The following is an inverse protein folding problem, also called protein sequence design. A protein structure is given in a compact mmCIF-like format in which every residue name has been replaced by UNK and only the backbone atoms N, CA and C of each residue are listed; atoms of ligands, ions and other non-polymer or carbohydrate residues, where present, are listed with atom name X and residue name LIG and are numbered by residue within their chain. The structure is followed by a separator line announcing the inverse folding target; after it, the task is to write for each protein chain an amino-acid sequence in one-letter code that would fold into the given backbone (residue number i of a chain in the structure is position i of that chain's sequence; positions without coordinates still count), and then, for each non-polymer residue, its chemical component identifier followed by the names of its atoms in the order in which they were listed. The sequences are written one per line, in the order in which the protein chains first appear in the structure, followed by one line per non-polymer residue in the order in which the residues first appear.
data_IF_975588907175
#
_entry.id   IF_975588907175
#
_cell.length_a   1.000
_cell.length_b   1.000
_cell.length_c   1.000
_cell.angle_alpha   90.00
_cell.angle_beta   90.00
_cell.angle_gamma   90.00
#
_symmetry.space_group_name_H-M   'P 1'
#
loop_
_entity.id
_entity.type
_entity.pdbx_description
1 polymer ?
#
# COMPACT_ATOMS: atom_id res chain seq x y z
N UNK A 1 -0.97 -19.76 8.27
CA UNK A 1 -1.98 -19.47 7.55
C UNK A 1 -2.18 -17.75 7.91
N UNK A 2 -3.04 -17.59 8.88
CA UNK A 2 -3.44 -16.45 9.00
C UNK A 2 -2.40 -15.23 9.08
N UNK A 3 -1.48 -15.40 9.99
CA UNK A 3 0.09 -14.33 9.76
C UNK A 3 -0.09 -13.49 8.49
N UNK A 4 0.82 -14.55 7.55
CA UNK A 4 1.06 -14.55 5.89
C UNK A 4 0.09 -14.15 5.26
N UNK A 5 -1.31 -14.02 5.42
CA UNK A 5 -2.61 -13.34 4.53
C UNK A 5 -2.61 -12.44 5.42
N UNK A 6 -2.25 -12.24 6.36
CA UNK A 6 -2.33 -10.66 7.28
C UNK A 6 -1.64 -10.13 6.73
N UNK A 7 0.00 -9.90 6.95
CA UNK A 7 1.37 -9.41 6.44
C UNK A 7 0.73 -8.64 5.10
N UNK A 8 0.77 -10.03 4.10
CA UNK A 8 0.16 -9.74 2.60
C UNK A 8 -0.96 -8.97 1.95
N UNK A 9 -1.95 -9.27 3.07
CA UNK A 9 -2.96 -8.11 2.64
C UNK A 9 -2.64 -6.49 3.14
N UNK A 10 -1.94 -6.33 4.06
CA UNK A 10 -1.46 -5.22 4.49
C UNK A 10 -0.77 -4.29 3.81
N UNK A 11 0.65 -5.28 3.98
CA UNK A 11 1.75 -4.76 3.47
C UNK A 11 1.52 -4.78 1.55
N UNK A 12 1.34 -5.36 0.83
CA UNK A 12 1.69 -6.48 -0.18
C UNK A 12 0.39 -5.13 -1.00
N UNK A 13 -0.80 -6.17 -0.70
CA UNK A 13 -2.39 -5.65 -1.66
C UNK A 13 -2.20 -3.75 -0.98
N UNK A 14 -2.27 -3.72 -0.18
CA UNK A 14 -2.57 -2.01 0.45
C UNK A 14 -1.54 -0.96 -0.16
N UNK A 15 -0.11 -1.49 0.36
CA UNK A 15 1.65 -0.96 -0.20
C UNK A 15 0.86 -0.80 -1.83
N UNK A 16 0.77 -1.82 -2.81
CA UNK A 16 0.72 -1.43 -3.91
C UNK A 16 -0.58 -1.16 -4.76
N UNK A 17 -1.94 -0.53 -3.66
CA UNK A 17 -2.79 0.12 -4.45
C UNK A 17 -2.31 1.53 -4.30
N UNK A 18 -1.47 2.03 -2.62
CA UNK A 18 -1.05 3.57 -2.39
C UNK A 18 -0.24 3.52 -3.72
N UNK A 19 0.67 2.73 -3.86
CA UNK A 19 2.08 2.82 -4.68
C UNK A 19 1.31 3.30 -6.35
N UNK A 20 0.41 2.16 -7.07
CA UNK A 20 0.27 2.29 -8.30
C UNK A 20 -0.96 3.42 -8.37
N UNK A 21 -1.70 4.04 -7.51
CA UNK A 21 -2.77 4.77 -7.64
C UNK A 21 -2.42 6.29 -6.55
N UNK A 22 -2.50 5.85 -5.42
CA UNK A 22 -2.56 7.48 -4.68
C UNK A 22 -1.38 7.96 -4.35
N UNK A 23 0.02 7.44 -4.82
CA UNK A 23 1.37 8.65 -4.46
C UNK A 23 1.04 9.05 -5.89
N UNK A 24 1.34 8.32 -6.97
CA UNK A 24 1.06 8.71 -8.48
C UNK A 24 0.23 9.35 -8.33
N UNK A 25 -0.73 9.57 -8.37
CA UNK A 25 -2.04 10.48 -8.72
C UNK A 25 -1.49 11.62 -7.84
N UNK A 26 -1.28 11.41 -6.44
CA UNK A 26 -1.05 12.63 -5.28
C UNK A 26 0.21 13.43 -6.29
N UNK A 27 1.37 12.81 -6.71
CA UNK A 27 2.19 13.51 -7.66
C UNK A 27 1.62 14.34 -8.78
N UNK A 28 0.93 13.06 -9.82
CA UNK A 28 0.77 13.97 -10.64
C UNK A 28 -0.40 15.53 -10.62
N UNK A 29 -1.34 15.28 -9.71
CA UNK A 29 -1.91 16.39 -9.51
C UNK A 29 -1.45 17.56 -8.70
N UNK A 30 -0.30 17.29 -8.02
CA UNK A 30 0.69 18.72 -7.39
C UNK A 30 1.55 19.44 -8.44
N UNK A 31 1.88 18.18 -9.42
CA UNK A 31 2.49 19.07 -10.19
C UNK A 31 1.96 19.59 -11.55
N UNK A 32 0.01 19.27 -11.68
CA UNK A 32 -0.51 19.98 -12.49
C UNK A 32 -1.23 20.99 -11.39
N UNK A 33 -0.58 21.19 -10.65
CA UNK A 33 -1.19 22.88 -9.36
C UNK A 33 -2.76 22.23 -9.13
N UNK A 34 -3.16 21.30 -8.97
CA UNK A 34 -4.75 21.15 -8.98
C UNK A 34 -4.77 20.37 -7.14
N UNK A 35 -3.35 20.41 -6.53
CA UNK A 35 -3.04 20.31 -5.19
C UNK A 35 -2.83 21.47 -4.59
N UNK A 36 -2.93 22.47 -3.69
CA UNK A 36 -2.81 23.66 -2.93
C UNK A 36 -1.20 23.17 -2.05
N UNK A 37 -1.18 22.16 -1.76
CA UNK A 37 -0.19 21.96 -0.96
C UNK A 37 0.91 19.87 -1.41
N UNK A 38 1.85 19.99 -1.06
CA UNK A 38 2.34 18.55 -1.05
C UNK A 38 2.10 18.03 -0.10
N UNK A 39 1.27 18.04 0.86
CA UNK A 39 0.86 17.15 2.02
C UNK A 39 0.55 15.80 1.61
N UNK A 40 -0.22 15.49 1.04
CA UNK A 40 -1.02 14.51 0.04
C UNK A 40 0.34 13.27 -0.43
N UNK A 41 1.02 14.13 -0.76
CA UNK A 41 2.31 13.44 -1.46
C UNK A 41 3.00 12.61 -0.13
N UNK A 42 3.58 13.71 0.68
CA UNK A 42 4.16 13.47 1.53
C UNK A 42 3.77 12.36 2.65
N UNK A 43 2.44 12.39 3.01
CA UNK A 43 1.11 11.36 3.34
C UNK A 43 1.47 9.87 2.94
N UNK A 44 1.35 9.65 1.61
CA UNK A 44 0.77 8.73 0.77
C UNK A 44 2.56 7.65 0.73
N UNK A 45 3.81 8.94 0.97
CA UNK A 45 5.07 8.05 0.79
C UNK A 45 5.36 7.83 2.17
N UNK A 46 4.83 8.95 3.33
CA UNK A 46 5.12 7.98 4.75
C UNK A 46 4.32 6.49 4.81
N UNK A 47 3.05 6.71 4.85
CA UNK A 47 2.72 5.03 4.52
C UNK A 47 2.93 4.40 3.92
N UNK A 48 3.36 4.45 3.09
CA UNK A 48 3.94 3.19 1.82
C UNK A 48 5.67 2.96 2.53
N UNK A 49 6.48 4.00 3.45
CA UNK A 49 7.63 3.44 3.66
C UNK A 49 7.32 2.77 4.75
N UNK A 50 5.96 3.09 5.99
CA UNK A 50 5.81 2.43 7.32
C UNK A 50 5.48 1.08 6.87
N UNK A 51 4.60 0.73 5.91
CA UNK A 51 4.44 -0.77 5.39
C UNK A 51 5.10 -1.65 5.22
N UNK A 52 6.25 -0.75 3.91
CA UNK A 52 7.93 -1.47 3.92
C UNK A 52 8.58 -1.84 5.14
N UNK A 53 8.31 -0.97 6.18
CA UNK A 53 9.27 -1.45 7.22
C UNK A 53 8.62 -2.07 8.31
N UNK A 54 7.24 -2.14 8.16
CA UNK A 54 6.56 -3.38 8.78
C UNK A 54 6.20 -4.73 8.30
N UNK A 55 6.66 -4.80 7.02
CA UNK A 55 6.44 -6.37 6.28
C UNK A 55 7.55 -6.72 6.64
N UNK A 56 9.16 -5.62 6.21
CA UNK A 56 10.45 -6.23 6.73
C UNK A 56 10.30 -6.70 7.88
N UNK A 57 10.35 -5.94 9.20
CA UNK A 57 10.36 -6.10 10.51
C UNK A 57 9.19 -7.87 10.77
N UNK A 58 8.39 -7.90 10.29
CA UNK A 58 7.34 -9.00 10.36
C UNK A 58 7.97 -10.40 9.51
N UNK A 59 8.40 -9.81 8.50
CA UNK A 59 9.04 -11.17 7.83
C UNK A 59 10.36 -11.50 8.42
N UNK A 60 11.19 -11.11 8.76
CA UNK A 60 12.37 -11.27 9.70
C UNK A 60 11.93 -11.66 10.85
N UNK A 61 11.04 -11.60 11.98
CA UNK A 61 11.24 -12.25 12.91
C UNK A 61 10.22 -13.67 12.63
N UNK A 62 9.34 -13.62 11.65
CA UNK A 62 9.34 -15.20 11.44
C UNK A 62 10.35 -16.20 10.68
N UNK A 63 11.21 -15.69 9.79
CA UNK A 63 11.86 -16.59 9.58
C UNK A 63 13.31 -16.59 10.12
N UNK A 64 13.46 -15.69 11.53
CA UNK A 64 14.13 -15.91 12.38
C UNK A 64 13.82 -17.11 13.68
N UNK A 65 12.31 -15.81 13.98
CA UNK A 65 11.77 -16.90 15.31
C UNK A 65 10.98 -18.49 14.93
N UNK A 66 10.41 -17.91 13.98
CA UNK A 66 9.73 -18.96 13.35
C UNK A 66 9.41 -19.82 12.37
N UNK A 67 10.60 -20.89 12.33
CA UNK A 67 11.04 -21.66 11.09
C UNK A 67 9.96 -22.39 10.42
N UNK A 68 8.99 -23.08 11.09
CA UNK A 68 8.40 -24.23 10.87
C UNK A 68 6.86 -23.38 9.95
N UNK A 69 7.15 -21.93 10.20
CA UNK A 69 5.62 -21.21 10.15
C UNK A 69 6.44 -20.65 8.76
N UNK A 70 7.45 -20.12 8.38
CA UNK A 70 8.14 -19.91 7.34
C UNK A 70 7.17 -20.53 5.96
N UNK A 71 7.07 -21.90 5.72
CA UNK A 71 6.63 -22.02 4.52
C UNK A 71 5.26 -21.55 4.46
N UNK A 72 4.26 -21.68 5.64
CA UNK A 72 2.94 -21.35 5.64
C UNK A 72 2.76 -19.47 5.53
N UNK A 73 3.64 -18.68 6.44
CA UNK A 73 3.91 -17.52 5.62
C UNK A 73 4.01 -17.00 4.67
N UNK A 74 5.13 -17.81 3.61
CA UNK A 74 5.37 -17.47 2.26
C UNK A 74 4.55 -17.29 1.21
N UNK A 75 3.53 -18.97 1.44
CA UNK A 75 2.74 -19.08 0.89
C UNK A 75 1.18 -18.04 0.70
N UNK A 76 0.65 -17.77 2.52
CA UNK A 76 0.13 -16.63 2.10
C UNK A 76 0.25 -15.39 1.76
N UNK A 77 1.65 -14.99 1.73
CA UNK A 77 2.18 -13.79 1.32
C UNK A 77 1.43 -13.84 -0.17
N UNK A 78 2.61 -14.82 -1.07
CA UNK A 78 2.30 -14.99 -1.99
C UNK A 78 0.91 -15.35 -3.23
N UNK A 79 0.10 -15.24 -2.13
CA UNK A 79 -1.71 -15.30 -2.23
C UNK A 79 -2.40 -13.93 -2.45
N UNK A 80 -1.77 -13.58 -1.16
CA UNK A 80 -2.43 -12.09 -1.07
C UNK A 80 -1.33 -11.33 -1.91
N UNK A 81 -0.26 -11.42 -2.65
CA UNK A 81 0.31 -10.68 -3.22
C UNK A 81 -0.13 -10.71 -4.75
N UNK A 82 -0.70 -11.97 -5.07
CA UNK A 82 -1.57 -12.55 -6.38
C UNK A 82 -2.53 -11.85 -6.30
N UNK A 83 -3.63 -12.17 -5.33
CA UNK A 83 -4.88 -11.33 -5.12
C UNK A 83 -4.50 -9.54 -5.14
N UNK A 84 -3.95 -9.09 -4.33
CA UNK A 84 -3.70 -7.77 -4.40
C UNK A 84 -3.29 -6.99 -5.93
N UNK A 85 -2.40 -7.77 -6.36
CA UNK A 85 -1.89 -7.75 -7.85
C UNK A 85 -3.34 -7.30 -8.50
N UNK A 86 -4.47 -8.53 -8.73
CA UNK A 86 -5.54 -8.49 -9.50
C UNK A 86 -6.47 -7.17 -9.18
N UNK A 87 -6.44 -7.42 -8.17
CA UNK A 87 -7.29 -6.09 -7.65
C UNK A 87 -7.06 -4.82 -7.58
N UNK A 88 -5.54 -4.39 -7.71
CA UNK A 88 -5.01 -2.88 -8.01
C UNK A 88 -5.09 -2.76 -9.19
N UNK A 89 -5.25 -3.76 -10.07
CA UNK A 89 -5.67 -3.32 -11.73
C UNK A 89 -6.78 -2.97 -11.42
N UNK A 90 -7.76 -3.11 -10.52
CA UNK A 90 -9.22 -2.46 -11.22
C UNK A 90 -9.21 -0.94 -10.24
N UNK A 91 -8.72 -1.40 -9.41
CA UNK A 91 -8.06 0.05 -8.32
C UNK A 91 -7.24 1.53 -9.09
N UNK A 92 -7.13 1.46 -10.63
CA UNK A 92 -6.75 2.31 -11.23
C UNK A 92 -7.22 3.93 -11.71
N UNK A 93 -8.81 3.51 -11.07
CA UNK A 93 -9.90 4.46 -11.28
C UNK A 93 -10.66 5.32 -9.62
N UNK A 94 -9.79 4.91 -8.69
CA UNK A 94 -10.46 4.76 -7.48
C UNK A 94 -10.48 6.49 -7.13
N UNK A 95 -10.83 7.11 -7.58
CA UNK A 95 -10.49 9.22 -8.20
C UNK A 95 -11.39 9.46 -7.26
N UNK A 96 -12.99 9.25 -6.53
CA UNK A 96 -13.75 9.30 -5.82
C UNK A 96 -13.04 9.50 -4.17
N UNK A 97 -12.86 7.94 -4.19
CA UNK A 97 -11.57 7.68 -2.53
C UNK A 97 -10.73 8.91 -2.80
N UNK A 98 -9.59 9.35 -3.64
CA UNK A 98 -8.44 9.77 -3.37
C UNK A 98 -9.11 11.49 -3.62
N UNK A 99 -10.23 12.11 -3.60
CA UNK A 99 -10.83 13.58 -3.74
C UNK A 99 -11.35 13.21 -2.12
N UNK A 100 -12.41 12.26 -1.42
CA UNK A 100 -13.05 12.65 -0.68
C UNK A 100 -11.97 12.25 0.73
N UNK A 101 -10.85 12.06 0.42
CA UNK A 101 -9.91 11.80 1.44
C UNK A 101 -8.58 13.04 1.65
N UNK A 102 -8.66 13.84 0.00
CA UNK A 102 -7.03 14.89 -0.22
C UNK A 102 -8.66 16.16 -0.19
N UNK A 103 -10.10 16.03 0.18
CA UNK A 103 -10.51 17.27 -0.09
C UNK A 103 -10.18 18.58 0.02
N UNK A 104 -9.91 18.51 1.58
CA UNK A 104 -8.74 19.83 1.85
C UNK A 104 -8.06 20.56 0.98
N UNK A 105 -7.37 19.37 0.35
CA UNK A 105 -6.15 20.01 -0.35
C UNK A 105 -6.45 19.96 -1.64
N UNK A 106 -7.44 19.96 -2.83
CA UNK A 106 -7.85 20.08 -3.64
C UNK A 106 -8.38 21.74 -3.95
N UNK A 107 -8.08 21.86 -4.87
CA UNK A 107 -7.97 23.22 -5.53
C UNK A 107 -9.32 23.89 -6.05
N UNK A 108 -10.17 24.19 -5.52
CA UNK A 108 -11.82 24.78 -5.98
C UNK A 108 -11.90 25.17 -7.64
#
# INVERSE_FOLDING_TARGET
MFIGGFTGDLALRRGLVIYRFGLLTAIQWYNEGKLISAVPVIRYGLILLFLIVLFISVTYIVITGYRDYTAPYAIGMAIMFYYGHSKSVQYKDNTEDFVKYNIEYIKE
#
